data_IF_619037411931
#
_entry.id   IF_619037411931
#
_cell.length_a   1.000
_cell.length_b   1.000
_cell.length_c   1.000
_cell.angle_alpha   90.00
_cell.angle_beta   90.00
_cell.angle_gamma   90.00
#
_symmetry.space_group_name_H-M   'P 1'
#
loop_
_entity.id
_entity.type
_entity.pdbx_description
1 polymer ?
#
# COMPACT_ATOMS: atom_id res chain seq x y z
N UNK A 1 5.42 2.06 -8.95
CA UNK A 1 5.40 3.27 -7.90
C UNK A 1 4.20 2.67 -6.52
N UNK A 2 3.59 3.24 -6.92
CA UNK A 2 2.54 2.90 -5.84
C UNK A 2 3.12 1.48 -5.13
N UNK A 3 3.32 0.45 -5.84
CA UNK A 3 3.50 -0.45 -4.55
C UNK A 3 4.76 -0.25 -3.57
N UNK A 4 5.87 0.62 -4.64
CA UNK A 4 7.03 0.61 -3.06
C UNK A 4 6.74 2.02 -2.47
N UNK A 5 5.93 2.97 -2.77
CA UNK A 5 5.88 3.90 -1.73
C UNK A 5 4.62 3.43 -0.77
N UNK A 6 4.10 2.60 -1.05
CA UNK A 6 3.11 1.84 0.31
C UNK A 6 3.91 0.93 1.28
N UNK A 7 5.21 0.33 0.66
CA UNK A 7 6.15 -0.54 1.27
C UNK A 7 7.16 0.95 2.19
N UNK A 8 7.35 1.59 1.68
CA UNK A 8 8.37 2.62 2.02
C UNK A 8 7.42 3.49 3.56
N UNK A 9 6.38 3.91 3.22
CA UNK A 9 5.56 4.62 4.34
C UNK A 9 5.24 3.14 5.47
N UNK A 10 4.88 2.25 5.00
CA UNK A 10 4.03 0.65 5.68
C UNK A 10 5.20 0.06 6.34
N UNK A 11 6.13 0.40 6.07
CA UNK A 11 7.00 -1.10 7.12
C UNK A 11 7.47 0.10 8.33
N UNK A 12 8.14 1.16 8.29
CA UNK A 12 8.10 2.10 9.37
C UNK A 12 6.83 1.93 10.28
N UNK A 13 5.84 2.33 10.31
CA UNK A 13 4.45 2.51 10.68
C UNK A 13 4.37 0.87 10.98
N UNK A 14 4.54 -0.18 10.95
CA UNK A 14 4.10 -1.66 11.06
C UNK A 14 5.24 -1.60 12.00
N UNK A 15 6.58 -1.47 11.62
CA UNK A 15 7.59 -2.03 12.93
C UNK A 15 7.39 -1.07 13.94
N UNK A 16 7.46 0.27 14.17
CA UNK A 16 7.14 1.47 15.18
C UNK A 16 5.79 0.37 16.14
N UNK A 17 4.52 -0.03 15.10
CA UNK A 17 3.41 -0.42 16.09
C UNK A 17 3.79 -1.79 17.02
N UNK A 18 4.92 -2.81 15.96
CA UNK A 18 5.07 -3.76 16.40
C UNK A 18 6.26 -3.61 17.65
N UNK A 19 7.08 -2.69 17.76
CA UNK A 19 7.87 -2.79 18.98
C UNK A 19 7.13 -2.27 19.63
N UNK A 20 5.93 -1.29 19.73
CA UNK A 20 5.70 -0.50 20.66
C UNK A 20 5.06 -1.15 21.80
N UNK A 21 5.37 -0.64 23.14
CA UNK A 21 4.76 -1.34 24.11
C UNK A 21 2.92 -0.69 24.90
N UNK A 22 2.32 0.09 23.49
CA UNK A 22 1.10 0.15 23.88
C UNK A 22 -0.19 -0.43 24.42
N UNK A 23 -0.53 -0.71 25.12
CA UNK A 23 -1.87 -1.53 25.51
C UNK A 23 -2.86 -1.43 24.42
N UNK A 24 -2.70 -0.68 23.72
CA UNK A 24 -3.86 -0.38 22.47
C UNK A 24 -3.63 -0.66 20.78
N UNK A 25 -2.93 -1.09 20.74
CA UNK A 25 -2.09 -1.58 19.32
C UNK A 25 -3.27 -1.85 18.13
N UNK A 26 -3.86 -2.86 18.77
CA UNK A 26 -5.09 -3.34 18.23
C UNK A 26 -6.45 -2.31 17.65
N UNK A 27 -6.10 -1.24 18.44
CA UNK A 27 -7.18 -0.23 18.09
C UNK A 27 -6.75 0.62 17.43
N UNK A 28 -4.88 0.98 17.17
CA UNK A 28 -4.36 1.82 16.27
C UNK A 28 -4.47 1.68 14.95
N UNK A 29 -4.19 -0.47 14.75
CA UNK A 29 -3.87 -0.68 13.62
C UNK A 29 -5.48 -0.83 13.11
N UNK A 30 -6.91 -1.32 14.00
CA UNK A 30 -7.64 -1.02 13.64
C UNK A 30 -8.31 0.66 12.87
N UNK A 31 -7.69 1.32 13.38
CA UNK A 31 -7.85 3.02 12.73
C UNK A 31 -7.43 2.96 11.27
N UNK A 32 -6.11 2.44 11.02
CA UNK A 32 -5.48 2.13 9.95
C UNK A 32 -6.67 2.05 8.53
N UNK A 33 -7.22 0.42 8.92
CA UNK A 33 -8.35 -0.55 8.59
C UNK A 33 -9.29 -0.05 7.86
N UNK A 34 -10.10 0.58 8.98
CA UNK A 34 -11.59 1.91 9.60
C UNK A 34 -11.98 2.02 8.00
N UNK A 35 -10.98 2.84 6.68
CA UNK A 35 -11.32 3.61 5.73
C UNK A 35 -12.04 2.45 4.36
N UNK A 36 -11.26 1.19 5.12
CA UNK A 36 -11.83 -0.02 3.84
C UNK A 36 -13.20 -0.34 4.01
N UNK A 37 -13.68 0.12 5.01
CA UNK A 37 -15.13 -0.69 5.16
C UNK A 37 -16.02 0.89 4.78
N UNK A 38 -15.37 1.77 4.26
CA UNK A 38 -16.46 3.17 3.50
C UNK A 38 -15.54 2.71 1.84
N UNK A 39 -16.99 3.00 1.30
CA UNK A 39 -17.29 2.28 -0.35
C UNK A 39 -15.83 3.06 -1.05
N UNK A 40 -15.51 2.33 -1.78
CA UNK A 40 -13.70 2.60 -2.28
C UNK A 40 -13.84 4.15 -3.18
N UNK A 41 -14.94 3.56 -4.24
CA UNK A 41 -15.34 5.00 -5.32
C UNK A 41 -15.69 6.68 -4.28
N UNK A 42 -16.32 5.93 -3.13
CA UNK A 42 -16.61 7.26 -2.39
C UNK A 42 -15.10 8.11 -1.60
N UNK A 43 -14.62 7.41 -1.33
CA UNK A 43 -13.22 7.39 -0.71
C UNK A 43 -12.25 8.40 -2.20
N UNK A 44 -12.42 7.42 -2.93
CA UNK A 44 -11.26 7.84 -3.97
C UNK A 44 -12.03 9.93 -4.87
N UNK A 45 -13.14 10.10 -4.39
CA UNK A 45 -14.25 10.86 -5.20
C UNK A 45 -13.52 12.01 -3.81
N UNK A 46 -13.94 11.57 -2.66
CA UNK A 46 -13.46 12.56 -1.34
C UNK A 46 -11.69 13.69 -1.46
N UNK A 47 -11.26 12.00 -1.77
CA UNK A 47 -9.80 12.49 -1.94
C UNK A 47 -9.64 13.65 -3.43
N UNK A 48 -9.91 13.34 -4.36
CA UNK A 48 -10.03 14.25 -5.47
C UNK A 48 -10.91 15.45 -5.24
N UNK A 49 -11.53 15.54 -4.74
CA UNK A 49 -12.20 17.18 -3.67
C UNK A 49 -11.35 17.52 -2.39
N UNK A 50 -10.26 16.62 -2.05
CA UNK A 50 -9.09 17.31 -1.45
C UNK A 50 -8.37 17.94 -2.40
N UNK A 51 -7.59 17.03 -3.05
CA UNK A 51 -6.66 17.48 -4.25
C UNK A 51 -6.94 18.71 -5.05
N UNK A 52 -8.21 18.87 -5.50
CA UNK A 52 -8.70 20.28 -6.21
C UNK A 52 -9.34 21.64 -5.43
N UNK A 53 -9.17 21.49 -4.08
CA UNK A 53 -8.94 22.43 -3.64
C UNK A 53 -7.55 23.46 -3.82
N UNK A 54 -6.45 23.01 -4.16
CA UNK A 54 -5.17 23.72 -4.56
C UNK A 54 -5.62 23.89 -6.15
N UNK A 55 -5.68 25.07 -6.34
CA UNK A 55 -5.75 25.34 -8.08
C UNK A 55 -4.92 24.86 -9.31
N UNK A 56 -5.66 23.97 -9.84
CA UNK A 56 -4.63 23.32 -10.46
C UNK A 56 -4.14 22.11 -10.49
N UNK A 57 -4.09 21.41 -9.08
CA UNK A 57 -3.11 20.60 -8.45
C UNK A 57 -3.38 19.06 -9.86
N UNK A 58 -5.05 18.58 -9.66
CA UNK A 58 -5.35 17.70 -10.55
C UNK A 58 -4.50 17.94 -11.99
N UNK A 59 -4.99 18.87 -12.24
CA UNK A 59 -4.09 19.23 -14.00
C UNK A 59 -2.97 19.16 -14.47
N UNK A 60 -1.98 19.71 -13.19
CA UNK A 60 -0.33 19.87 -13.39
C UNK A 60 0.23 18.40 -12.89
N UNK A 61 -0.34 17.97 -11.57
CA UNK A 61 -0.01 16.34 -11.14
C UNK A 61 -0.48 15.75 -11.05
N UNK A 62 -1.17 15.17 -12.54
CA UNK A 62 -2.04 14.20 -12.22
C UNK A 62 -1.56 12.63 -12.12
N UNK A 63 0.21 12.38 -12.57
CA UNK A 63 0.88 10.97 -11.70
C UNK A 63 0.80 10.92 -10.36
N UNK A 64 1.14 12.05 -10.04
CA UNK A 64 1.70 11.95 -8.10
C UNK A 64 0.55 12.20 -7.50
N UNK A 65 -0.64 12.61 -8.07
CA UNK A 65 -2.70 12.35 -7.56
C UNK A 65 -2.47 11.32 -7.23
N UNK A 66 -2.02 10.68 -8.64
CA UNK A 66 -2.92 9.15 -9.11
C UNK A 66 -1.82 8.03 -8.05
N UNK A 67 -0.58 8.29 -7.76
CA UNK A 67 0.02 7.81 -6.68
C UNK A 67 -0.31 8.11 -5.33
N UNK A 68 -0.40 9.06 -5.07
CA UNK A 68 -1.05 9.21 -3.62
C UNK A 68 -2.25 8.74 -3.52
N UNK A 69 -3.43 8.96 -4.44
CA UNK A 69 -4.90 7.95 -4.40
C UNK A 69 -4.27 6.47 -4.09
N UNK A 70 -3.31 5.65 -4.55
CA UNK A 70 -3.10 4.43 -4.81
C UNK A 70 -3.09 4.35 -3.55
N UNK A 71 -1.83 5.09 -2.98
CA UNK A 71 -1.47 4.41 -1.84
C UNK A 71 -2.03 4.38 -0.63
N UNK A 72 -3.11 5.73 -0.65
CA UNK A 72 -3.86 5.08 0.63
C UNK A 72 -4.87 4.19 0.28
N UNK A 73 -5.41 4.19 -0.85
CA UNK A 73 -6.19 3.06 -0.89
C UNK A 73 -5.26 1.45 -0.33
N UNK A 74 -4.03 1.75 -0.69
CA UNK A 74 -3.42 0.06 -0.89
C UNK A 74 -2.84 0.11 0.72
N UNK A 75 -2.96 1.33 1.05
CA UNK A 75 -1.96 1.22 2.59
C UNK A 75 -2.34 0.05 3.69
N UNK A 76 -3.43 0.09 3.57
CA UNK A 76 -4.24 -0.99 5.10
C UNK A 76 -3.20 -2.46 4.60
N UNK A 77 -3.45 -2.76 3.21
CA UNK A 77 -3.39 -4.03 2.50
C UNK A 77 -1.62 -4.95 2.82
N UNK A 78 -0.88 -3.23 2.91
CA UNK A 78 0.66 -3.39 2.78
C UNK A 78 1.05 -3.77 4.77
N UNK A 79 0.11 -2.52 5.46
CA UNK A 79 0.49 -2.76 6.60
C UNK A 79 0.45 -3.77 7.49
N UNK A 80 -0.69 -4.46 7.33
CA UNK A 80 -1.79 -5.89 7.52
C UNK A 80 -0.14 -7.37 7.82
N UNK A 81 0.29 -7.45 6.81
CA UNK A 81 0.59 -8.69 6.81
C UNK A 81 2.34 -8.14 7.43
N UNK A 82 2.61 -6.96 7.00
CA UNK A 82 4.06 -6.25 7.62
C UNK A 82 3.78 -6.69 9.34
N UNK A 83 2.67 -6.24 9.77
CA UNK A 83 2.51 -5.69 11.37
C UNK A 83 2.74 -7.09 11.69
N UNK A 84 1.73 -8.03 11.25
CA UNK A 84 1.71 -9.59 11.55
C UNK A 84 2.85 -10.65 11.55
N UNK A 85 3.65 -10.33 10.91
CA UNK A 85 4.92 -10.85 10.40
C UNK A 85 5.71 -10.10 11.67
N UNK A 86 6.38 -8.66 11.46
CA UNK A 86 6.94 -8.24 12.45
C UNK A 86 6.49 -8.56 14.13
N UNK A 87 5.40 -8.74 14.62
CA UNK A 87 4.76 -8.67 15.86
C UNK A 87 5.34 -10.02 16.10
N UNK A 88 5.07 -11.04 15.73
CA UNK A 88 5.78 -12.42 15.50
C UNK A 88 7.44 -12.55 15.75
N UNK A 89 7.76 -11.59 15.48
CA UNK A 89 9.00 -11.90 15.38
C UNK A 89 10.02 -12.08 17.22
N UNK A 90 10.80 -13.05 17.56
CA UNK A 90 11.12 -13.06 19.00
C UNK A 90 11.95 -12.01 19.26
N UNK A 91 11.75 -11.62 20.44
CA UNK A 91 12.53 -10.53 21.22
C UNK A 91 13.92 -10.90 21.61
N UNK A 92 14.02 -12.40 21.55
CA UNK A 92 15.44 -12.98 22.21
C UNK A 92 16.04 -12.97 20.70
N UNK A 93 15.71 -12.70 20.03
CA UNK A 93 16.46 -13.08 18.29
C UNK A 93 17.24 -11.65 18.57
N UNK A 94 16.19 -10.23 18.69
CA UNK A 94 16.90 -9.05 18.90
C UNK A 94 17.94 -8.77 20.13
N UNK A 95 17.51 -9.30 21.33
CA UNK A 95 18.30 -9.17 22.35
C UNK A 95 19.45 -10.06 21.95
N UNK A 96 19.39 -11.04 21.77
CA UNK A 96 21.02 -11.84 20.99
C UNK A 96 21.84 -11.48 19.91
N UNK A 97 21.36 -10.11 18.89
CA UNK A 97 22.02 -9.42 18.32
C UNK A 97 22.37 -8.03 19.32
N UNK A 98 21.95 -7.51 20.13
CA UNK A 98 22.58 -6.91 21.19
C UNK A 98 23.61 -7.30 21.34
N UNK A 99 23.63 -8.57 22.18
CA UNK A 99 24.91 -9.15 23.30
C UNK A 99 25.57 -9.31 22.12
N UNK A 100 25.72 -10.07 21.18
CA UNK A 100 27.03 -9.79 20.31
C UNK A 100 27.50 -8.69 19.69
N UNK A 101 27.35 -7.68 20.35
CA UNK A 101 27.86 -6.17 20.36
C UNK A 101 26.96 -5.56 18.60
N UNK A 102 26.01 -5.73 18.25
CA UNK A 102 25.55 -4.98 16.92
C UNK A 102 24.56 -4.17 17.35
N UNK A 103 24.67 -3.07 16.83
CA UNK A 103 23.95 -1.67 16.86
C UNK A 103 22.58 -1.73 16.25
N UNK A 104 22.05 -1.07 16.30
CA UNK A 104 20.43 -0.54 16.36
C UNK A 104 20.12 -0.81 14.56
N UNK A 105 21.01 -0.42 14.18
CA UNK A 105 21.12 -0.14 12.53
C UNK A 105 21.50 -1.65 12.20
N UNK A 106 22.62 -1.98 12.56
CA UNK A 106 22.99 -3.62 11.88
C UNK A 106 21.70 -4.12 11.78
N UNK A 107 21.03 -4.36 13.77
CA UNK A 107 20.39 -5.36 14.13
C UNK A 107 18.98 -5.25 13.11
N UNK A 108 18.59 -4.01 12.69
CA UNK A 108 17.52 -3.76 11.79
C UNK A 108 18.11 -4.36 10.41
N UNK A 109 18.90 -4.21 9.99
CA UNK A 109 19.57 -4.55 8.66
C UNK A 109 19.72 -6.29 8.47
N UNK A 110 20.49 -6.29 9.42
CA UNK A 110 21.13 -8.28 9.28
C UNK A 110 19.63 -9.20 9.91
N UNK A 111 19.23 -8.79 10.92
CA UNK A 111 17.96 -9.53 11.62
C UNK A 111 16.97 -9.08 11.19
N UNK A 112 16.28 -8.16 11.84
CA UNK A 112 14.86 -7.81 11.22
C UNK A 112 14.61 -7.37 10.23
N UNK A 113 14.93 -6.93 8.91
CA UNK A 113 14.54 -7.18 7.68
C UNK A 113 14.86 -8.22 6.89
N UNK A 114 15.47 -9.21 7.07
CA UNK A 114 15.44 -10.22 6.72
C UNK A 114 14.47 -11.48 6.90
N UNK A 115 13.95 -11.48 8.37
CA UNK A 115 13.14 -12.15 8.89
C UNK A 115 11.56 -11.54 8.41
N UNK A 116 11.63 -10.36 8.27
CA UNK A 116 10.28 -9.93 8.19
C UNK A 116 10.34 -10.17 6.27
N UNK A 117 10.80 -10.20 5.82
CA UNK A 117 10.53 -10.70 4.05
C UNK A 117 9.56 -11.37 3.44
N UNK A 118 8.83 -12.41 4.62
CA UNK A 118 7.81 -13.67 4.25
C UNK A 118 6.69 -12.27 4.44
N UNK A 119 6.59 -10.96 5.10
CA UNK A 119 5.78 -9.81 5.35
C UNK A 119 5.69 -9.06 3.95
N UNK A 120 6.59 -8.82 3.67
CA UNK A 120 7.01 -7.76 2.69
C UNK A 120 6.44 -8.86 1.48
N UNK A 121 6.71 -9.89 1.05
CA UNK A 121 6.61 -10.20 -0.09
C UNK A 121 4.90 -10.59 -0.51
N UNK A 122 4.12 -11.28 1.08
CA UNK A 122 2.74 -11.23 1.12
C UNK A 122 1.99 -9.95 1.06
N UNK A 123 2.69 -8.48 1.46
CA UNK A 123 1.89 -7.26 1.46
C UNK A 123 2.23 -6.43 -0.14
N UNK A 124 3.30 -6.69 -0.82
CA UNK A 124 3.51 -6.23 -1.96
C UNK A 124 2.79 -7.04 -2.83
N UNK A 125 2.54 -8.48 -2.88
CA UNK A 125 1.63 -8.90 -3.45
C UNK A 125 -0.10 -8.89 -3.44
N UNK A 126 0.06 -8.25 -2.13
CA UNK A 126 -1.62 -7.77 -1.76
C UNK A 126 -1.88 -6.47 -2.32
N UNK A 127 -0.99 -5.79 -2.53
CA UNK A 127 -0.55 -4.54 -3.16
C UNK A 127 -0.71 -4.35 -4.64
N UNK A 128 0.42 -5.41 -4.98
CA UNK A 128 0.78 -5.39 -6.64
C UNK A 128 -0.70 -5.44 -7.34
N UNK A 129 -0.74 -6.71 -7.01
CA UNK A 129 -2.02 -7.77 -8.35
C UNK A 129 -3.26 -6.45 -8.08
N UNK A 130 -4.02 -5.86 -6.94
CA UNK A 130 -5.19 -5.13 -7.43
C UNK A 130 -4.51 -3.57 -8.00
N UNK A 131 -3.53 -3.45 -7.93
CA UNK A 131 -3.25 -1.83 -8.05
C UNK A 131 -2.96 -1.71 -9.74
N UNK A 132 -2.21 -3.04 -10.08
CA UNK A 132 -2.33 -3.73 -11.60
C UNK A 132 -3.59 -3.12 -12.48
N UNK A 133 -5.12 -3.44 -11.72
CA UNK A 133 -5.91 -4.06 -12.60
C UNK A 133 -7.27 -3.11 -11.87
N UNK A 134 -6.71 -2.05 -10.86
CA UNK A 134 -7.38 -0.29 -10.55
C UNK A 134 -7.74 0.53 -11.34
N UNK A 135 -8.68 0.68 -12.54
CA UNK A 135 -8.48 1.29 -13.13
C UNK A 135 -9.44 2.64 -12.46
N UNK A 136 -9.61 2.34 -11.46
CA UNK A 136 -11.25 3.41 -11.12
C UNK A 136 -10.26 4.41 -10.53
N UNK A 137 -8.98 4.05 -10.40
CA UNK A 137 -8.18 5.71 -9.34
C UNK A 137 -7.67 6.41 -10.96
N UNK A 138 -7.18 5.59 -11.36
CA UNK A 138 -6.63 6.56 -12.60
C UNK A 138 -7.96 7.26 -13.60
N UNK A 139 -8.78 7.08 -13.93
CA UNK A 139 -10.09 7.23 -14.49
C UNK A 139 -10.59 9.00 -13.45
N UNK A 140 -10.21 8.90 -12.41
CA UNK A 140 -11.07 9.84 -11.38
C UNK A 140 -10.04 10.87 -11.55
N UNK A 141 -8.30 10.36 -11.25
CA UNK A 141 -7.35 11.17 -11.00
C UNK A 141 -6.43 11.86 -12.44
N UNK A 142 -6.21 10.83 -13.34
CA UNK A 142 -5.43 10.77 -14.27
C UNK A 142 -5.88 10.90 -15.74
N UNK A 143 -7.05 10.23 -16.21
CA UNK A 143 -8.14 10.72 -17.41
C UNK A 143 -7.42 10.42 -18.66
N UNK A 144 -5.78 10.01 -18.25
CA UNK A 144 -4.98 10.20 -19.63
C UNK A 144 -4.32 8.89 -20.55
N UNK A 145 -3.88 8.02 -18.95
CA UNK A 145 -2.95 6.54 -19.27
C UNK A 145 -3.74 5.83 -18.96
N UNK A 146 -3.80 4.76 -19.86
CA UNK A 146 -4.41 3.02 -19.91
C UNK A 146 -3.71 1.97 -19.06
N UNK A 147 -3.61 1.55 -18.21
CA UNK A 147 -3.14 0.33 -16.94
C UNK A 147 -3.75 -0.34 -17.80
N UNK A 148 -3.50 -1.83 -17.16
CA UNK A 148 -3.92 -2.59 -17.84
C UNK A 148 -5.36 -3.07 -17.54
N UNK A 149 -6.30 -2.60 -16.39
CA UNK A 149 -7.29 -2.59 -15.93
C UNK A 149 -7.96 -1.90 -16.85
N UNK A 150 -7.74 -0.63 -17.15
CA UNK A 150 -8.39 0.17 -18.18
C UNK A 150 -8.60 0.11 -19.58
N UNK A 151 -7.44 -0.62 -20.21
CA UNK A 151 -7.38 -1.26 -21.16
C UNK A 151 -8.34 -2.57 -21.71
N UNK A 152 -8.30 -2.99 -20.55
CA UNK A 152 -9.31 -4.64 -20.05
C UNK A 152 -10.74 -3.92 -20.55
N UNK A 153 -11.17 -2.50 -19.56
CA UNK A 153 -12.18 -2.19 -19.48
C UNK A 153 -12.30 -1.43 -20.95
N UNK A 154 -11.54 -0.91 -21.50
CA UNK A 154 -11.87 -0.46 -22.80
C UNK A 154 -12.43 -1.32 -24.12
N UNK A 155 -11.76 -2.35 -24.26
CA UNK A 155 -12.55 -3.72 -25.25
C UNK A 155 -13.73 -4.12 -24.50
N UNK A 156 -13.67 -3.98 -23.42
CA UNK A 156 -15.36 -4.65 -23.20
C UNK A 156 -15.97 -3.32 -23.61
N UNK A 157 -15.77 -2.41 -22.87
CA UNK A 157 -16.74 -1.43 -23.35
C UNK A 157 -16.98 -1.15 -25.17
N UNK A 158 -16.15 -1.71 -26.05
CA UNK A 158 -16.29 -1.39 -27.49
C UNK A 158 -16.85 -2.24 -28.03
N UNK A 159 -17.25 -3.73 -27.01
CA UNK A 159 -18.13 -4.93 -27.30
C UNK A 159 -17.04 -5.34 -28.29
N UNK A 160 -15.73 -5.23 -27.82
CA UNK A 160 -14.69 -6.11 -28.68
C UNK A 160 -14.63 -7.50 -27.57
N UNK A 161 -15.14 -8.27 -27.68
CA UNK A 161 -14.97 -9.64 -26.35
C UNK A 161 -13.42 -10.28 -26.04
N UNK A 162 -12.92 -10.14 -27.90
CA UNK A 162 -11.81 -11.60 -27.72
C UNK A 162 -10.92 -11.01 -28.00
N UNK A 163 -10.42 -9.55 -28.02
CA UNK A 163 -8.93 -8.65 -27.33
C UNK A 163 -9.68 -8.56 -26.15
N UNK A 164 -10.10 -7.95 -25.73
CA UNK A 164 -10.90 -8.01 -23.67
C UNK A 164 -10.12 -8.86 -23.28
N UNK A 165 -10.81 -10.59 -23.69
CA UNK A 165 -10.37 -11.59 -22.66
C UNK A 165 -8.97 -12.14 -22.88
N UNK A 166 -8.26 -11.75 -24.06
CA UNK A 166 -6.54 -12.48 -24.39
C UNK A 166 -5.63 -11.48 -23.38
N UNK A 167 -6.37 -10.41 -23.16
CA UNK A 167 -5.38 -9.59 -22.03
C UNK A 167 -5.97 -9.70 -20.54
N UNK A 168 -6.99 -10.05 -20.31
CA UNK A 168 -7.49 -10.21 -18.68
C UNK A 168 -6.81 -12.01 -18.34
#
# INVERSE_FOLDING_TARGET
VATAVCLIIAYPVAYILSQSKLKRKAVILLLFVMPMWINFTLRITALKEILSMTEGNLAYYPFINTIIGMTYDFLPFMILPLYTTLSKLDKSVIEAASDLGADNFQTFIKVILPLSVPGIVSGVSMVFLPAMTNYVVLDMLYNSTYIMGSLIGSYFSAYDWHNGSMIA
#
